data_IF_788709721588
#
_entry.id   IF_788709721588
#
_cell.length_a   1.000
_cell.length_b   1.000
_cell.length_c   1.000
_cell.angle_alpha   90.00
_cell.angle_beta   90.00
_cell.angle_gamma   90.00
#
_symmetry.space_group_name_H-M   'P 1'
#
loop_
_entity.id
_entity.type
_entity.pdbx_description
1 polymer ?
#
# COMPACT_ATOMS: atom_id res chain seq x y z
N UNK A 1 19.31 -15.48 57.69
CA UNK A 1 18.84 -16.63 57.04
C UNK A 1 17.07 -16.66 56.95
N UNK A 2 17.04 -17.33 55.84
CA UNK A 2 15.39 -17.26 55.37
C UNK A 2 15.46 -18.57 55.93
N UNK A 3 14.41 -18.78 56.77
CA UNK A 3 13.68 -20.28 57.29
C UNK A 3 12.82 -20.53 56.35
N UNK A 4 13.31 -21.59 55.30
CA UNK A 4 12.10 -22.35 54.33
C UNK A 4 11.40 -23.46 55.66
N UNK A 5 11.68 -23.34 56.33
CA UNK A 5 10.85 -24.47 56.90
C UNK A 5 9.87 -23.49 58.30
N UNK A 6 8.19 -24.39 57.91
CA UNK A 6 7.45 -23.63 58.64
C UNK A 6 7.48 -23.50 59.95
N UNK A 7 7.04 -22.43 60.67
CA UNK A 7 6.99 -22.01 61.91
C UNK A 7 6.03 -23.27 62.85
N UNK A 8 6.57 -23.99 63.55
CA UNK A 8 5.71 -24.74 64.53
C UNK A 8 4.77 -23.83 65.29
N UNK A 9 4.50 -22.97 65.50
CA UNK A 9 3.34 -21.87 65.80
C UNK A 9 2.43 -21.13 65.31
N UNK A 10 2.28 -22.04 64.20
CA UNK A 10 1.35 -21.46 63.21
C UNK A 10 0.08 -20.93 63.50
N UNK A 11 -0.40 -21.33 65.06
CA UNK A 11 -1.61 -20.94 65.46
C UNK A 11 -1.97 -19.60 65.64
N UNK A 12 -1.13 -19.14 66.14
CA UNK A 12 -1.22 -17.05 66.13
C UNK A 12 -0.04 -16.54 65.18
N UNK A 13 0.50 -17.15 63.79
CA UNK A 13 1.24 -16.62 62.54
C UNK A 13 0.09 -15.67 61.87
N UNK A 14 0.39 -14.68 61.21
CA UNK A 14 -0.54 -13.82 60.35
C UNK A 14 -0.50 -14.63 59.50
N UNK A 15 -2.51 -15.12 58.92
CA UNK A 15 -2.19 -15.97 57.58
C UNK A 15 -1.90 -15.92 56.31
N UNK A 16 -0.82 -14.87 56.37
CA UNK A 16 0.03 -14.35 55.33
C UNK A 16 1.01 -15.21 55.15
N UNK A 17 1.68 -15.75 56.86
CA UNK A 17 3.10 -16.35 56.75
C UNK A 17 2.33 -18.11 56.82
N UNK A 18 1.51 -18.24 56.56
CA UNK A 18 1.16 -19.35 56.51
C UNK A 18 1.55 -20.36 55.43
N UNK A 19 1.92 -21.88 55.66
CA UNK A 19 2.19 -22.32 54.29
C UNK A 19 0.75 -22.93 53.82
N UNK A 20 0.91 -22.33 52.67
CA UNK A 20 0.01 -22.72 51.27
C UNK A 20 0.02 -23.85 50.96
N UNK A 21 0.78 -24.54 50.18
CA UNK A 21 1.46 -25.82 49.70
C UNK A 21 2.02 -26.15 49.87
N UNK A 22 2.48 -27.40 49.94
CA UNK A 22 4.24 -27.85 49.61
C UNK A 22 5.08 -26.87 50.27
N UNK A 23 4.86 -25.96 51.19
CA UNK A 23 6.20 -25.47 52.07
C UNK A 23 6.15 -23.96 51.30
N UNK A 24 5.24 -23.92 50.79
CA UNK A 24 5.25 -22.13 50.13
C UNK A 24 4.45 -21.35 50.60
N UNK A 25 5.45 -20.11 51.40
CA UNK A 25 4.43 -19.17 52.14
C UNK A 25 3.19 -18.65 51.13
N UNK A 26 2.14 -18.44 51.81
CA UNK A 26 0.90 -17.84 51.24
C UNK A 26 1.38 -16.04 50.42
N UNK A 27 1.77 -15.72 50.71
CA UNK A 27 2.81 -14.30 50.17
C UNK A 27 3.55 -14.34 49.03
N UNK A 28 4.28 -15.70 48.89
CA UNK A 28 4.85 -15.77 47.35
C UNK A 28 3.25 -16.28 46.28
N UNK A 29 2.46 -16.80 47.01
CA UNK A 29 1.35 -17.40 45.89
C UNK A 29 0.40 -16.14 45.49
N UNK A 30 0.63 -15.37 46.27
CA UNK A 30 -0.32 -13.82 46.26
C UNK A 30 0.32 -12.88 44.74
N UNK A 31 1.76 -12.97 45.17
CA UNK A 31 2.69 -12.31 44.43
C UNK A 31 2.98 -13.10 42.86
N UNK A 32 2.84 -14.28 42.78
CA UNK A 32 2.78 -14.62 41.56
C UNK A 32 1.14 -15.07 40.76
N UNK A 33 0.43 -14.98 41.74
CA UNK A 33 -1.53 -14.59 41.18
C UNK A 33 -1.45 -13.29 40.20
N UNK A 34 -1.18 -12.51 41.49
CA UNK A 34 -0.63 -11.38 40.77
C UNK A 34 -0.01 -10.69 39.51
N UNK A 35 1.21 -10.98 39.30
CA UNK A 35 1.84 -11.31 38.11
C UNK A 35 1.25 -12.27 36.82
N UNK A 36 0.73 -13.27 37.35
CA UNK A 36 0.08 -14.06 35.83
C UNK A 36 -1.25 -13.01 35.65
N UNK A 37 -2.21 -12.45 36.53
CA UNK A 37 -2.68 -11.70 36.01
C UNK A 37 -2.77 -10.63 35.04
N UNK A 38 -1.57 -9.62 35.83
CA UNK A 38 -1.15 -8.43 34.75
C UNK A 38 -0.55 -8.80 33.60
N UNK A 39 -0.02 -10.53 33.67
CA UNK A 39 0.82 -11.00 32.37
C UNK A 39 -0.61 -11.56 31.89
N UNK A 40 -1.42 -11.88 31.92
CA UNK A 40 -2.32 -12.53 30.96
C UNK A 40 -4.05 -11.17 30.51
N UNK A 41 -3.31 -10.32 31.51
CA UNK A 41 -4.30 -9.06 30.95
C UNK A 41 -3.29 -8.13 30.24
N UNK A 42 -1.89 -8.25 30.43
CA UNK A 42 -1.36 -7.48 28.70
C UNK A 42 -1.53 -8.58 27.63
N UNK A 43 -1.43 -9.63 27.79
CA UNK A 43 -1.21 -10.42 26.90
C UNK A 43 -2.82 -10.53 26.25
N UNK A 44 -3.81 -10.55 26.95
CA UNK A 44 -5.37 -10.01 26.46
C UNK A 44 -5.23 -9.23 26.04
N UNK A 45 -4.69 -7.26 26.45
CA UNK A 45 -4.95 -6.31 25.83
C UNK A 45 -3.88 -6.02 24.93
N UNK A 46 -3.02 -6.59 24.64
CA UNK A 46 -2.24 -7.40 23.37
C UNK A 46 -2.80 -7.33 21.92
N UNK A 47 -3.15 -8.58 22.57
CA UNK A 47 -4.05 -9.59 21.79
C UNK A 47 -5.61 -8.83 21.01
N UNK A 48 -6.28 -8.12 22.02
CA UNK A 48 -7.20 -7.50 21.56
C UNK A 48 -7.06 -5.95 20.36
N UNK A 49 -6.23 -5.79 21.10
CA UNK A 49 -5.04 -4.42 20.22
C UNK A 49 -4.26 -5.06 19.25
N UNK A 50 -3.71 -6.44 19.16
CA UNK A 50 -3.44 -6.76 17.89
C UNK A 50 -3.99 -7.21 16.68
N UNK A 51 -5.22 -7.69 17.11
CA UNK A 51 -5.92 -8.12 16.21
C UNK A 51 -7.36 -7.34 15.19
N UNK A 52 -7.20 -5.99 15.56
CA UNK A 52 -7.68 -4.94 14.90
C UNK A 52 -6.71 -3.55 15.31
N UNK A 53 -5.52 -3.51 14.24
CA UNK A 53 -5.13 -1.97 13.92
C UNK A 53 -4.16 -2.34 13.59
N UNK A 54 -3.43 -3.02 12.43
CA UNK A 54 -2.43 -3.41 11.37
C UNK A 54 -2.71 -3.46 10.13
N UNK A 55 -4.24 -3.95 9.87
CA UNK A 55 -4.70 -4.31 8.45
C UNK A 55 -5.51 -3.30 7.90
N UNK A 56 -5.73 -2.10 8.65
CA UNK A 56 -6.21 -0.88 8.23
C UNK A 56 -5.43 0.04 6.99
N UNK A 57 -4.31 -0.07 7.80
CA UNK A 57 -3.54 1.17 7.61
C UNK A 57 -2.41 0.68 6.18
N UNK A 58 -2.37 -0.81 6.15
CA UNK A 58 -1.66 -1.42 4.99
C UNK A 58 -2.69 -1.76 3.96
N UNK A 59 -3.94 -2.15 3.75
CA UNK A 59 -4.77 -2.19 3.01
C UNK A 59 -4.83 -0.25 2.76
N UNK A 60 -5.12 0.43 3.13
CA UNK A 60 -4.85 2.09 2.52
C UNK A 60 -3.95 2.28 1.71
N UNK A 61 -2.82 1.92 2.19
CA UNK A 61 -1.29 2.32 1.67
C UNK A 61 -1.24 1.66 0.45
N UNK A 62 -1.40 0.25 0.80
CA UNK A 62 -1.72 -0.70 -0.52
C UNK A 62 -3.00 0.05 -1.86
N UNK A 63 -3.62 0.12 -1.16
CA UNK A 63 -5.01 1.00 -1.89
C UNK A 63 -4.93 2.49 -2.79
N UNK A 64 -4.07 3.51 -2.23
CA UNK A 64 -3.26 4.63 -2.56
C UNK A 64 -2.39 4.38 -3.53
N UNK A 65 -0.70 3.17 -3.17
CA UNK A 65 -0.13 2.42 -4.20
C UNK A 65 -1.15 2.09 -5.72
N UNK A 66 -2.04 1.28 -5.66
CA UNK A 66 -2.81 0.52 -7.09
C UNK A 66 -3.57 1.91 -7.81
N UNK A 67 -4.24 2.55 -6.69
CA UNK A 67 -4.79 3.65 -7.32
C UNK A 67 -4.38 4.78 -8.12
N UNK A 68 -2.94 5.07 -7.87
CA UNK A 68 -1.91 6.07 -8.27
C UNK A 68 -1.42 5.27 -9.48
N UNK A 69 -1.02 3.95 -9.36
CA UNK A 69 -0.60 3.19 -10.79
C UNK A 69 -1.25 3.00 -11.93
N UNK A 70 -2.61 2.87 -11.09
CA UNK A 70 -4.32 2.86 -12.68
C UNK A 70 -4.50 4.49 -12.97
N UNK A 71 -4.58 5.21 -12.14
CA UNK A 71 -4.25 6.46 -12.51
C UNK A 71 -3.47 7.08 -13.56
N UNK A 72 -2.07 7.23 -12.94
CA UNK A 72 -0.44 7.19 -13.87
C UNK A 72 -0.49 6.03 -15.55
N UNK A 73 -1.31 4.88 -15.62
CA UNK A 73 -1.44 4.18 -16.97
C UNK A 73 -2.53 4.71 -17.45
N UNK A 74 -3.64 5.42 -16.92
CA UNK A 74 -4.86 6.18 -17.50
C UNK A 74 -4.15 7.38 -18.35
N UNK A 75 -3.82 8.13 -17.72
CA UNK A 75 -2.36 9.22 -17.83
C UNK A 75 -1.59 9.12 -19.25
N UNK A 76 -0.92 8.11 -19.17
CA UNK A 76 -0.10 7.11 -20.25
C UNK A 76 -0.82 6.85 -21.16
N UNK A 77 -1.84 6.30 -20.80
CA UNK A 77 -2.86 5.63 -22.29
C UNK A 77 -3.44 7.11 -23.25
N UNK A 78 -4.00 7.83 -22.31
CA UNK A 78 -4.37 9.39 -23.04
C UNK A 78 -3.10 9.87 -23.47
N UNK A 79 -1.80 9.86 -23.23
CA UNK A 79 -0.66 10.91 -24.08
C UNK A 79 -0.75 10.43 -25.05
N UNK A 80 -0.31 8.48 -25.17
CA UNK A 80 -0.32 7.48 -26.64
C UNK A 80 -1.03 7.96 -27.32
N UNK A 81 -2.29 8.00 -26.68
CA UNK A 81 -3.95 7.92 -27.77
C UNK A 81 -3.14 9.40 -28.43
N UNK A 82 -3.23 10.39 -27.81
CA UNK A 82 -3.00 11.61 -28.70
C UNK A 82 -2.04 11.91 -29.32
N UNK A 83 -0.33 10.86 -29.59
CA UNK A 83 0.52 11.28 -30.00
C UNK A 83 0.35 10.14 -31.47
N UNK A 84 -0.86 9.32 -30.94
CA UNK A 84 -1.25 8.45 -32.59
C UNK A 84 -2.14 9.38 -33.78
N UNK A 85 -2.77 10.62 -32.86
CA UNK A 85 -3.64 10.97 -33.45
C UNK A 85 -3.12 11.82 -34.24
N UNK A 86 -1.76 12.72 -33.78
CA UNK A 86 -0.75 13.59 -34.15
C UNK A 86 -0.34 12.98 -35.47
N UNK A 87 0.13 11.99 -35.51
CA UNK A 87 0.89 11.36 -36.74
C UNK A 87 -0.19 11.21 -37.73
N UNK A 88 -1.46 10.79 -37.29
CA UNK A 88 -2.44 10.79 -38.51
C UNK A 88 -2.61 12.10 -39.08
N UNK A 89 -2.74 12.74 -38.48
CA UNK A 89 -3.11 14.58 -39.05
C UNK A 89 -1.91 14.57 -39.90
N UNK A 90 -0.58 14.48 -39.14
CA UNK A 90 0.42 14.99 -39.96
C UNK A 90 0.74 14.16 -41.39
N UNK A 91 0.24 12.52 -41.38
CA UNK A 91 -0.13 12.06 -42.66
C UNK A 91 -0.93 12.87 -43.98
N UNK A 92 -1.94 12.88 -43.27
CA UNK A 92 -3.21 13.75 -44.25
C UNK A 92 -2.56 14.94 -44.58
N UNK A 93 -1.85 15.60 -44.18
CA UNK A 93 -1.43 16.64 -44.51
C UNK A 93 -0.33 16.88 -45.85
N UNK A 94 0.47 15.57 -45.67
CA UNK A 94 1.58 15.27 -46.46
C UNK A 94 1.06 14.76 -47.69
N UNK A 95 -0.54 14.39 -47.94
CA UNK A 95 -0.68 13.52 -48.96
C UNK A 95 -1.81 14.68 -49.27
N UNK A 96 -2.14 16.06 -48.67
CA UNK A 96 -3.13 16.58 -49.00
C UNK A 96 -1.88 17.55 -49.79
N UNK A 97 -0.62 17.74 -49.96
CA UNK A 97 0.24 18.64 -50.15
C UNK A 97 0.75 17.76 -51.45
N UNK A 98 1.23 16.86 -51.26
CA UNK A 98 1.58 15.77 -52.66
C UNK A 98 0.57 15.83 -53.56
N UNK A 99 -0.96 15.74 -53.59
CA UNK A 99 -1.98 16.30 -54.42
C UNK A 99 -1.91 17.22 -54.97
N UNK A 100 -2.06 18.52 -54.51
CA UNK A 100 -1.63 20.43 -54.94
C UNK A 100 -0.05 20.15 -55.14
N UNK A 101 1.07 19.44 -55.32
CA UNK A 101 2.29 19.37 -55.95
C UNK A 101 1.94 18.82 -57.26
N UNK A 102 1.03 17.89 -57.19
CA UNK A 102 1.08 16.67 -58.40
C UNK A 102 0.13 17.74 -59.28
N UNK A 103 -0.84 18.22 -58.85
CA UNK A 103 -1.86 19.47 -59.51
C UNK A 103 -1.45 20.28 -60.27
N UNK A 104 -0.29 20.84 -59.80
CA UNK A 104 0.41 22.42 -59.70
C UNK A 104 1.18 21.73 -61.18
N UNK A 105 2.06 20.42 -60.86
CA UNK A 105 3.05 20.47 -62.17
C UNK A 105 2.10 19.84 -63.23
N UNK A 106 0.85 19.23 -63.49
CA UNK A 106 -0.28 19.48 -64.31
C UNK A 106 -0.24 20.36 -64.97
N UNK A 107 -1.09 21.21 -64.60
CA UNK A 107 -1.23 22.58 -64.41
C UNK A 107 -0.07 23.34 -65.01
N UNK A 108 1.30 23.69 -65.10
CA UNK A 108 2.44 23.97 -65.35
C UNK A 108 2.93 23.15 -66.67
N UNK A 109 2.48 22.07 -66.84
CA UNK A 109 3.10 21.06 -68.21
C UNK A 109 2.02 21.57 -69.14
N UNK A 110 0.72 21.85 -68.59
CA UNK A 110 -0.38 22.39 -69.72
C UNK A 110 -0.41 23.93 -70.36
N UNK A 111 0.78 24.64 -69.77
CA UNK A 111 0.66 25.90 -69.96
C UNK A 111 1.98 25.54 -70.78
N UNK A 112 3.25 25.16 -70.39
CA UNK A 112 4.28 24.88 -71.00
C UNK A 112 3.81 24.37 -72.42
N UNK A 113 2.59 23.03 -72.68
CA UNK A 113 2.64 23.39 -74.25
C UNK A 113 1.55 23.31 -74.74
N UNK A 114 0.80 24.60 -74.19
CA UNK A 114 0.08 25.40 -74.59
C UNK A 114 0.78 27.29 -75.55
N UNK A 115 2.09 27.18 -74.50
CA UNK A 115 3.28 28.14 -74.98
C UNK A 115 3.78 27.79 -76.44
N UNK A 116 4.48 26.39 -76.21
CA UNK A 116 4.61 25.55 -77.82
C UNK A 116 4.08 25.41 -78.78
N UNK A 117 2.52 25.23 -78.70
CA UNK A 117 1.85 25.30 -79.59
C UNK A 117 1.40 26.85 -80.44
N UNK A 118 1.71 27.57 -79.88
CA UNK A 118 1.40 29.14 -80.42
C UNK A 118 2.71 29.81 -81.04
N UNK A 119 3.48 29.38 -80.94
CA UNK A 119 4.96 29.34 -81.78
C UNK A 119 4.78 28.79 -83.40
#
# INVERSE_FOLDING_TARGET
>A
MATFYANPNDTNDPWIEKAAFNGFRNWHVMFFCFSGLTAIMILICCCVKFRVPRTKLEIEGDYKRKKLAEKFQERLRLIQKQDMDILDLQQALKLIQEDFDQENAKIQAKVDLQQVTSN
#
